data_IF_455395245968
#
_entry.id   IF_455395245968
#
_cell.length_a   1.000
_cell.length_b   1.000
_cell.length_c   1.000
_cell.angle_alpha   90.00
_cell.angle_beta   90.00
_cell.angle_gamma   90.00
#
_symmetry.space_group_name_H-M   'P 1'
#
loop_
_entity.id
_entity.type
_entity.pdbx_description
1 polymer ?
#
# COMPACT_ATOMS: atom_id res chain seq x y z
N UNK A 1 -12.78 23.59 29.21
CA UNK A 1 -11.02 22.96 28.79
C UNK A 1 -11.36 23.17 27.40
N UNK A 2 -10.72 23.79 27.23
CA UNK A 2 -9.91 24.34 25.69
C UNK A 2 -8.84 23.59 25.28
N UNK A 3 -9.76 22.37 24.07
CA UNK A 3 -8.42 21.67 23.40
C UNK A 3 -7.56 22.55 22.55
N UNK A 4 -6.59 22.65 22.87
CA UNK A 4 -5.65 23.63 22.15
C UNK A 4 -5.47 22.81 20.94
N UNK A 5 -5.56 24.00 19.26
CA UNK A 5 -5.64 23.20 18.13
C UNK A 5 -3.90 22.69 18.59
N UNK A 6 -4.34 21.08 17.42
CA UNK A 6 -2.98 20.93 16.80
C UNK A 6 -2.53 21.61 15.91
N UNK A 7 -1.75 22.74 15.69
CA UNK A 7 -0.78 23.10 14.67
C UNK A 7 -0.28 21.74 13.47
N UNK A 8 -0.64 21.47 12.59
CA UNK A 8 -0.21 20.58 11.53
C UNK A 8 1.24 21.38 11.32
N UNK A 9 2.28 20.36 11.70
CA UNK A 9 3.29 20.72 11.36
C UNK A 9 3.97 21.29 9.30
N UNK A 10 4.08 22.56 9.18
CA UNK A 10 4.29 22.53 7.77
C UNK A 10 4.57 21.72 6.74
N UNK A 11 5.74 20.80 7.60
CA UNK A 11 6.50 19.83 6.88
C UNK A 11 6.23 18.20 6.89
N UNK A 12 4.79 18.38 7.39
CA UNK A 12 4.23 17.08 7.02
C UNK A 12 3.45 16.11 5.81
N UNK A 13 3.43 17.55 4.97
CA UNK A 13 3.13 17.36 3.48
C UNK A 13 4.27 17.54 2.66
N UNK A 14 5.71 17.94 2.81
CA UNK A 14 6.82 17.60 2.42
C UNK A 14 7.70 16.47 2.73
N UNK A 15 7.29 15.66 3.58
CA UNK A 15 7.74 14.52 3.92
C UNK A 15 6.65 13.49 2.87
N UNK A 16 5.83 13.61 1.99
CA UNK A 16 5.21 12.67 1.08
C UNK A 16 5.46 12.13 0.18
N UNK A 17 6.77 12.91 -0.24
CA UNK A 17 7.72 11.99 -1.34
C UNK A 17 8.77 11.74 -1.47
N UNK A 18 8.99 10.51 -1.66
CA UNK A 18 9.91 10.19 -3.11
C UNK A 18 9.44 8.74 -3.17
N UNK A 19 8.14 8.86 -3.70
CA UNK A 19 7.51 7.72 -4.65
C UNK A 19 6.11 8.09 -4.69
N UNK A 20 5.93 8.50 -5.76
CA UNK A 20 4.19 8.85 -5.73
C UNK A 20 3.54 8.40 -5.68
N UNK A 21 2.49 8.43 -4.45
CA UNK A 21 1.37 7.38 -4.57
C UNK A 21 0.43 7.44 -5.72
N UNK A 22 -0.03 6.29 -6.14
CA UNK A 22 -0.82 6.81 -7.59
C UNK A 22 -2.20 7.58 -6.71
N UNK A 23 -2.51 8.30 -7.11
CA UNK A 23 -3.80 9.07 -6.62
C UNK A 23 -4.91 8.23 -7.17
N UNK A 24 -5.91 7.60 -7.00
CA UNK A 24 -6.72 6.48 -7.22
C UNK A 24 -7.65 7.49 -6.92
N UNK A 25 -8.65 7.16 -8.07
CA UNK A 25 -9.98 7.80 -8.12
C UNK A 25 -10.98 8.26 -6.73
N UNK A 26 -10.80 7.09 -5.65
CA UNK A 26 -10.95 6.15 -4.51
C UNK A 26 -10.32 6.27 -3.13
N UNK A 27 -10.55 7.14 -1.91
CA UNK A 27 -9.31 6.49 -0.82
C UNK A 27 -10.45 5.03 -0.39
N UNK A 28 -9.22 4.43 0.25
CA UNK A 28 -9.19 3.64 0.62
C UNK A 28 -10.18 3.37 2.08
N UNK A 29 -11.58 2.54 2.07
CA UNK A 29 -12.83 2.53 3.05
C UNK A 29 -12.46 1.45 3.58
N UNK A 30 -12.09 0.62 2.79
CA UNK A 30 -12.49 -1.04 3.90
C UNK A 30 -10.98 -1.57 4.34
N UNK A 31 -10.68 -2.17 5.31
CA UNK A 31 -9.56 -3.16 5.91
C UNK A 31 -10.07 -4.16 5.71
N UNK A 32 -8.83 -4.96 5.23
CA UNK A 32 -8.96 -6.60 4.73
C UNK A 32 -8.19 -7.37 5.51
N UNK A 33 -8.51 -7.79 6.93
CA UNK A 33 -7.38 -8.81 7.37
C UNK A 33 -7.06 -10.13 6.58
N UNK A 34 -5.95 -10.61 6.44
CA UNK A 34 -5.71 -11.80 5.56
C UNK A 34 -4.37 -12.67 6.72
N UNK A 35 -4.42 -13.75 6.73
CA UNK A 35 -3.63 -14.67 7.43
C UNK A 35 -2.52 -16.02 6.54
N UNK A 36 -1.92 -15.49 6.26
CA UNK A 36 -0.11 -15.99 5.10
C UNK A 36 0.42 -16.90 6.14
N UNK A 37 1.35 -17.98 5.19
CA UNK A 37 1.90 -18.97 5.95
C UNK A 37 3.33 -18.04 6.02
N UNK A 38 4.61 -17.97 6.79
CA UNK A 38 5.76 -17.34 6.62
C UNK A 38 6.42 -17.38 4.95
N UNK A 39 6.21 -18.45 4.81
CA UNK A 39 6.86 -18.05 3.17
C UNK A 39 6.03 -17.32 2.09
N UNK A 40 4.60 -17.50 2.62
CA UNK A 40 3.68 -16.74 1.40
C UNK A 40 3.53 -15.56 1.94
N UNK A 41 3.90 -14.78 3.44
CA UNK A 41 4.57 -13.53 3.88
C UNK A 41 5.84 -12.93 3.19
N UNK A 42 6.35 -13.95 2.91
CA UNK A 42 8.37 -13.30 2.58
C UNK A 42 7.96 -13.12 1.44
N UNK A 43 7.05 -14.07 0.36
CA UNK A 43 7.18 -14.14 -1.11
C UNK A 43 6.24 -13.11 -1.52
N UNK A 44 5.46 -11.99 -0.76
CA UNK A 44 4.48 -11.42 -1.46
C UNK A 44 5.36 -9.86 -0.82
N UNK A 45 5.99 -9.48 0.16
CA UNK A 45 6.67 -8.71 0.53
C UNK A 45 7.79 -8.92 -0.28
N UNK A 46 8.66 -9.46 -0.68
CA UNK A 46 9.71 -9.74 -1.78
C UNK A 46 9.30 -8.64 -3.45
N UNK A 47 7.96 -9.35 -3.82
CA UNK A 47 7.35 -8.93 -4.65
C UNK A 47 7.12 -7.34 -4.87
N UNK A 48 6.73 -6.92 -3.50
CA UNK A 48 5.94 -5.67 -3.46
C UNK A 48 7.53 -4.95 -3.34
N UNK A 49 8.49 -5.42 -2.97
CA UNK A 49 9.85 -4.60 -2.98
C UNK A 49 10.24 -4.51 -4.60
N UNK A 50 10.21 -5.41 -5.23
CA UNK A 50 10.61 -5.43 -6.69
C UNK A 50 10.16 -4.82 -7.50
N UNK A 51 8.70 -3.94 -7.08
CA UNK A 51 7.85 -2.92 -8.20
C UNK A 51 8.24 -1.69 -7.45
N UNK A 52 8.97 -1.57 -6.20
CA UNK A 52 9.18 -0.28 -5.23
C UNK A 52 7.90 -0.10 -4.92
N UNK A 53 6.84 -0.99 -4.48
CA UNK A 53 5.45 -0.77 -3.76
C UNK A 53 5.32 -1.07 -2.37
N UNK A 54 4.77 -0.76 -1.70
CA UNK A 54 3.96 -1.19 -0.67
C UNK A 54 3.64 -2.52 -0.58
N UNK A 55 2.79 -2.85 0.32
CA UNK A 55 2.05 -4.26 0.62
C UNK A 55 1.35 -3.96 0.08
N UNK A 56 -0.02 -2.42 0.82
CA UNK A 56 -1.17 -2.45 0.00
C UNK A 56 -1.22 -1.76 -1.07
N UNK A 57 -0.58 -1.38 -1.71
CA UNK A 57 -0.33 -0.78 -2.94
C UNK A 57 0.06 -1.78 -4.27
N UNK A 58 0.80 -3.09 -3.64
CA UNK A 58 0.49 -4.20 -5.00
C UNK A 58 -0.66 -4.97 -4.55
N UNK A 59 -1.34 -5.02 -3.45
CA UNK A 59 -2.88 -5.63 -3.76
C UNK A 59 -3.92 -5.00 -4.17
N UNK A 60 -3.93 -3.37 -3.92
CA UNK A 60 -4.83 -2.60 -4.67
C UNK A 60 -4.44 -2.72 -6.47
N UNK A 61 -3.30 -2.48 -7.05
CA UNK A 61 -3.01 -2.90 -8.32
C UNK A 61 -3.00 -3.87 -8.77
N UNK A 62 -3.24 -5.08 -7.76
CA UNK A 62 -3.85 -6.95 -8.53
C UNK A 62 -5.22 -6.54 -8.42
N UNK A 63 -5.69 -5.54 -7.23
CA UNK A 63 -7.19 -5.60 -7.44
C UNK A 63 -7.95 -4.85 -8.40
N UNK A 64 -7.39 -4.25 -9.23
CA UNK A 64 -7.26 -3.08 -10.25
C UNK A 64 -6.94 -3.43 -12.19
N UNK A 65 -6.71 -5.07 -11.27
CA UNK A 65 -6.31 -5.28 -12.86
C UNK A 65 -4.62 -4.91 -13.76
N UNK A 66 -4.22 -4.39 -12.74
CA UNK A 66 -3.15 -3.47 -13.27
C UNK A 66 -1.52 -4.57 -13.06
N UNK A 67 -1.81 -5.65 -12.66
CA UNK A 67 -0.82 -6.57 -12.39
C UNK A 67 -1.52 -7.77 -13.07
N UNK A 68 -0.77 -8.57 -14.41
CA UNK A 68 -1.38 -9.28 -14.70
C UNK A 68 -1.24 -10.84 -13.49
N UNK A 69 -1.64 -11.17 -13.44
CA UNK A 69 -1.36 -12.88 -12.44
C UNK A 69 -1.30 -14.01 -13.35
N UNK A 70 -0.07 -14.79 -13.39
CA UNK A 70 0.28 -15.80 -13.81
C UNK A 70 0.23 -16.86 -13.16
N UNK A 71 -0.87 -18.14 -13.22
CA UNK A 71 -1.02 -19.32 -12.36
C UNK A 71 0.00 -20.39 -12.91
N UNK A 72 1.40 -20.58 -12.50
CA UNK A 72 2.35 -21.58 -12.25
C UNK A 72 1.29 -22.93 -12.10
N UNK A 73 0.96 -24.13 -13.23
CA UNK A 73 0.38 -25.07 -13.20
C UNK A 73 1.89 -26.30 -13.77
N UNK A 74 2.12 -26.70 -12.70
CA UNK A 74 3.23 -28.08 -12.76
C UNK A 74 2.38 -28.88 -13.17
#
# INVERSE_FOLDING_TARGET
MSNQGRVMNPRSLKNLRPNIPQIHDEPKTARINTALTPTGKQGVLKLAEQYNLSLSELIEQIGRGEFELVRKVS
#
